data_IF_546390509769
#
_entry.id   IF_546390509769
#
_cell.length_a   1.000
_cell.length_b   1.000
_cell.length_c   1.000
_cell.angle_alpha   90.00
_cell.angle_beta   90.00
_cell.angle_gamma   90.00
#
_symmetry.space_group_name_H-M   'P 1'
#
loop_
_entity.id
_entity.type
_entity.pdbx_description
1 polymer ?
#
# COMPACT_ATOMS: atom_id res chain seq x y z
N UNK A 1 8.66 -29.16 21.53
CA UNK A 1 7.41 -29.62 20.41
C UNK A 1 6.71 -30.21 20.88
N UNK A 2 5.40 -30.40 20.76
CA UNK A 2 4.31 -30.39 21.25
C UNK A 2 4.20 -32.23 21.35
N UNK A 3 5.17 -32.82 22.30
CA UNK A 3 5.19 -34.12 22.68
C UNK A 3 3.93 -35.24 22.18
N UNK A 4 2.96 -34.10 22.86
CA UNK A 4 1.26 -35.11 22.65
C UNK A 4 0.82 -35.38 21.67
N UNK A 5 1.41 -35.25 20.64
CA UNK A 5 0.72 -35.43 19.20
C UNK A 5 -0.99 -35.09 19.15
N UNK A 6 -1.39 -34.40 19.85
CA UNK A 6 -2.76 -34.03 19.49
C UNK A 6 -3.17 -34.03 18.28
N UNK A 7 -4.09 -34.33 18.04
CA UNK A 7 -5.48 -34.59 16.72
C UNK A 7 -6.01 -33.29 16.58
N UNK A 8 -6.06 -32.68 15.25
CA UNK A 8 -7.00 -32.05 14.83
C UNK A 8 -8.38 -32.46 14.23
N UNK A 9 -9.21 -32.20 15.05
CA UNK A 9 -10.58 -32.93 14.95
C UNK A 9 -11.48 -31.63 14.46
N UNK A 10 -12.35 -31.75 12.63
CA UNK A 10 -12.90 -30.89 11.86
C UNK A 10 -14.15 -31.19 12.74
N UNK A 11 -15.05 -30.63 13.47
CA UNK A 11 -16.22 -30.61 13.46
C UNK A 11 -17.65 -29.61 12.98
N UNK A 12 -18.41 -29.89 12.99
CA UNK A 12 -19.71 -29.31 12.53
C UNK A 12 -20.82 -28.94 13.50
N UNK A 13 -21.08 -27.62 13.92
CA UNK A 13 -21.43 -27.30 15.00
C UNK A 13 -22.84 -26.06 14.92
N UNK A 14 -24.09 -26.30 15.31
CA UNK A 14 -24.19 -24.94 15.23
C UNK A 14 -24.46 -23.60 15.69
N UNK A 15 -24.61 -22.85 15.16
CA UNK A 15 -24.38 -21.23 15.31
C UNK A 15 -24.79 -20.90 17.02
N UNK A 16 -25.99 -21.22 17.23
CA UNK A 16 -26.35 -21.06 18.82
C UNK A 16 -25.45 -22.17 19.79
N UNK A 17 -25.56 -22.93 19.41
CA UNK A 17 -24.07 -23.78 20.39
C UNK A 17 -22.96 -22.85 20.52
N UNK A 18 -22.01 -22.42 19.38
CA UNK A 18 -21.10 -21.89 19.47
C UNK A 18 -20.97 -20.66 20.32
N UNK A 19 -22.28 -19.98 20.07
CA UNK A 19 -22.30 -18.27 20.36
C UNK A 19 -22.29 -18.66 22.20
N UNK A 20 -23.44 -20.01 22.85
CA UNK A 20 -22.84 -20.40 24.46
C UNK A 20 -21.75 -20.50 24.70
N UNK A 21 -21.06 -21.49 23.82
CA UNK A 21 -19.64 -21.93 23.98
C UNK A 21 -18.29 -20.80 23.97
N UNK A 22 -18.90 -19.74 23.32
CA UNK A 22 -17.61 -18.42 22.81
C UNK A 22 -18.18 -17.26 23.26
N UNK A 23 -19.45 -17.55 24.31
CA UNK A 23 -19.55 -16.51 25.45
C UNK A 23 -18.56 -15.35 25.95
N UNK A 24 -17.66 -16.14 26.06
CA UNK A 24 -16.69 -15.48 27.40
C UNK A 24 -15.29 -14.68 26.38
N UNK A 25 -15.74 -14.88 24.48
CA UNK A 25 -14.85 -14.23 23.65
C UNK A 25 -15.76 -13.07 22.63
N UNK A 26 -16.19 -11.94 23.41
CA UNK A 26 -16.67 -11.13 22.20
C UNK A 26 -16.20 -10.58 21.11
N UNK A 27 -14.86 -11.60 20.45
CA UNK A 27 -14.48 -10.99 18.94
C UNK A 27 -14.84 -12.68 18.37
N UNK A 28 -14.95 -13.51 18.97
CA UNK A 28 -15.63 -14.88 17.98
C UNK A 28 -17.00 -14.85 18.01
N UNK A 29 -17.66 -14.32 19.32
CA UNK A 29 -19.13 -13.72 18.87
C UNK A 29 -19.26 -13.18 18.07
N UNK A 30 -18.58 -11.75 18.01
CA UNK A 30 -18.73 -11.13 16.41
C UNK A 30 -18.67 -11.47 15.23
N UNK A 31 -17.86 -12.26 15.00
CA UNK A 31 -17.41 -13.35 13.83
C UNK A 31 -18.64 -14.02 13.37
N UNK A 32 -19.33 -14.81 15.05
CA UNK A 32 -19.63 -15.85 14.31
C UNK A 32 -21.60 -14.67 13.66
N UNK A 33 -21.94 -13.78 14.20
CA UNK A 33 -22.80 -12.71 14.07
C UNK A 33 -23.11 -12.33 12.20
N UNK A 34 -21.65 -11.72 12.29
CA UNK A 34 -21.82 -10.69 11.17
C UNK A 34 -21.12 -12.05 9.91
N UNK A 35 -20.12 -12.68 10.44
CA UNK A 35 -19.57 -13.29 8.84
C UNK A 35 -19.84 -14.79 8.42
N UNK A 36 -21.04 -15.55 9.38
CA UNK A 36 -21.64 -16.62 9.57
C UNK A 36 -23.16 -16.43 9.42
N UNK A 37 -23.53 -17.00 8.07
CA UNK A 37 -24.75 -16.69 7.44
C UNK A 37 -25.56 -18.31 7.16
N UNK A 38 -25.39 -19.24 7.44
CA UNK A 38 -25.24 -20.71 7.98
C UNK A 38 -25.83 -21.01 9.42
N UNK A 39 -26.73 -21.48 9.35
CA UNK A 39 -27.65 -22.15 10.44
C UNK A 39 -26.24 -23.06 11.35
N UNK A 40 -24.93 -23.85 10.73
CA UNK A 40 -24.04 -24.56 11.14
C UNK A 40 -22.55 -23.87 10.67
N UNK A 41 -21.77 -23.97 11.18
CA UNK A 41 -20.18 -23.46 10.08
C UNK A 41 -18.83 -24.85 11.08
N UNK A 42 -17.83 -24.81 10.30
CA UNK A 42 -16.96 -25.26 10.86
C UNK A 42 -16.09 -25.23 12.35
N UNK A 43 -15.69 -25.94 13.16
CA UNK A 43 -14.67 -25.55 14.09
C UNK A 43 -13.63 -26.28 14.26
N UNK A 44 -12.22 -26.56 14.89
CA UNK A 44 -11.55 -27.19 14.67
C UNK A 44 -11.69 -26.99 16.37
N UNK A 45 -11.04 -28.55 16.77
CA UNK A 45 -10.78 -28.97 17.98
C UNK A 45 -9.35 -29.75 17.77
N UNK A 46 -8.47 -29.48 18.91
CA UNK A 46 -7.43 -29.72 19.12
C UNK A 46 -6.85 -29.60 20.95
N UNK A 47 -7.42 -30.58 21.00
CA UNK A 47 -7.42 -31.24 22.84
C UNK A 47 -8.41 -30.48 24.02
N UNK A 48 -7.93 -29.93 24.26
CA UNK A 48 -8.69 -28.62 25.06
C UNK A 48 -9.15 -26.93 24.47
N UNK A 49 -8.07 -27.05 23.08
CA UNK A 49 -8.89 -25.53 22.35
C UNK A 49 -9.80 -26.07 21.22
N UNK A 50 -10.95 -25.42 21.23
CA UNK A 50 -11.43 -25.44 19.84
C UNK A 50 -11.73 -23.78 19.35
N UNK A 51 -11.38 -23.61 18.15
CA UNK A 51 -11.10 -22.75 17.50
C UNK A 51 -12.06 -22.45 16.15
N UNK A 52 -12.90 -21.58 15.72
CA UNK A 52 -13.50 -20.98 14.59
C UNK A 52 -12.54 -20.94 13.35
N UNK A 53 -12.48 -21.93 12.65
CA UNK A 53 -11.26 -22.09 11.41
C UNK A 53 -12.29 -22.95 10.38
N UNK A 54 -11.97 -22.41 9.20
CA UNK A 54 -12.45 -23.59 7.67
C UNK A 54 -11.44 -24.35 7.70
N UNK A 55 -9.95 -24.03 7.89
CA UNK A 55 -9.31 -25.06 7.64
C UNK A 55 -8.51 -24.90 5.90
N UNK A 56 -7.83 -26.22 5.33
CA UNK A 56 -8.16 -27.18 6.46
C UNK A 56 -6.66 -26.93 7.62
N UNK A 57 -6.38 -28.21 8.71
CA UNK A 57 -5.33 -28.43 9.43
C UNK A 57 -4.28 -29.63 9.03
N UNK A 58 -3.25 -29.68 9.62
CA UNK A 58 -2.09 -31.08 9.73
C UNK A 58 -2.88 -31.82 10.40
N UNK A 59 -2.81 -32.94 10.42
CA UNK A 59 -3.32 -33.70 11.09
C UNK A 59 -3.44 -34.50 12.70
N UNK A 60 -2.13 -33.68 13.17
CA UNK A 60 -1.91 -33.71 14.31
C UNK A 60 -0.96 -32.33 14.80
N UNK A 61 -0.77 -31.96 16.00
CA UNK A 61 -0.04 -30.96 16.29
C UNK A 61 1.37 -31.55 16.29
N UNK A 62 2.27 -32.72 16.80
CA UNK A 62 3.37 -33.34 16.06
C UNK A 62 3.92 -33.47 14.44
N UNK A 63 3.59 -32.73 13.76
CA UNK A 63 3.97 -32.01 12.24
C UNK A 63 4.25 -31.00 12.67
N UNK A 64 4.15 -30.16 13.18
CA UNK A 64 4.78 -28.69 13.45
C UNK A 64 6.06 -29.41 14.01
N UNK A 65 7.36 -29.09 13.40
CA UNK A 65 8.60 -29.21 13.83
C UNK A 65 9.81 -28.29 13.92
N UNK A 66 9.57 -27.27 13.47
CA UNK A 66 10.23 -26.03 13.99
C UNK A 66 8.79 -24.80 13.92
N UNK A 67 9.22 -23.99 14.74
CA UNK A 67 8.67 -23.08 15.32
C UNK A 67 9.32 -21.52 16.05
N UNK A 68 9.03 -20.36 15.58
CA UNK A 68 9.49 -19.49 15.81
C UNK A 68 8.36 -18.26 16.09
N UNK A 69 8.52 -17.36 17.31
CA UNK A 69 7.35 -16.03 17.12
C UNK A 69 8.59 -15.64 16.45
N UNK A 70 8.26 -14.39 15.34
CA UNK A 70 9.13 -13.42 14.87
C UNK A 70 8.94 -11.96 15.50
N UNK A 71 7.87 -11.27 15.79
CA UNK A 71 7.56 -10.24 15.66
C UNK A 71 6.15 -9.65 16.50
N UNK A 72 6.39 -9.08 17.69
CA UNK A 72 4.94 -8.96 18.05
C UNK A 72 4.33 -7.19 17.44
N UNK A 73 3.29 -6.74 17.21
CA UNK A 73 2.53 -5.34 17.03
C UNK A 73 1.16 -5.47 17.72
N UNK A 74 1.06 -3.99 17.16
CA UNK A 74 -0.21 -3.55 17.71
C UNK A 74 -1.42 -3.47 16.44
N UNK A 75 -2.60 -3.79 16.22
CA UNK A 75 -3.43 -3.70 15.23
C UNK A 75 -5.17 -3.30 15.73
N UNK A 76 -6.04 -3.00 14.96
CA UNK A 76 -7.41 -2.67 15.46
C UNK A 76 -8.15 -3.78 15.06
N UNK A 77 -9.67 -4.21 15.64
CA UNK A 77 -10.28 -5.02 14.96
C UNK A 77 -10.72 -4.31 13.55
N UNK A 78 -10.79 -5.31 12.48
CA UNK A 78 -11.07 -5.00 11.22
C UNK A 78 -10.04 -3.70 10.56
N UNK A 79 -9.24 -3.36 11.27
CA UNK A 79 -8.22 -1.94 10.36
C UNK A 79 -8.79 -0.72 11.19
N UNK A 80 -9.85 -0.79 11.63
CA UNK A 80 -10.93 0.11 11.90
C UNK A 80 -9.73 0.98 13.17
N UNK A 81 -9.09 2.05 13.17
CA UNK A 81 -8.77 2.77 14.14
C UNK A 81 -9.62 3.33 15.35
N UNK A 82 -10.84 3.70 15.29
CA UNK A 82 -11.42 3.69 16.38
C UNK A 82 -12.17 2.47 17.33
N UNK A 83 -12.07 1.01 16.45
CA UNK A 83 -12.26 0.16 17.44
C UNK A 83 -11.18 -0.62 18.63
N UNK A 84 -11.52 -1.77 19.14
CA UNK A 84 -10.68 -2.49 19.88
C UNK A 84 -9.45 -2.71 19.71
N UNK A 85 -8.29 -2.23 20.61
CA UNK A 85 -6.94 -2.25 20.09
C UNK A 85 -6.56 -4.10 20.39
N UNK A 86 -5.53 -4.74 19.19
CA UNK A 86 -5.62 -6.09 19.90
C UNK A 86 -3.90 -6.16 19.93
N UNK A 87 -3.30 -7.12 20.39
CA UNK A 87 -1.96 -7.62 19.97
C UNK A 87 -1.98 -8.92 19.01
N UNK A 88 -1.22 -8.40 17.70
CA UNK A 88 -0.66 -9.41 17.44
C UNK A 88 0.49 -10.10 17.31
N UNK A 89 0.45 -11.48 17.33
CA UNK A 89 1.60 -12.00 17.22
C UNK A 89 2.12 -12.73 16.43
N UNK A 90 3.44 -12.53 15.15
CA UNK A 90 3.87 -12.93 14.39
C UNK A 90 4.40 -14.13 14.63
N UNK A 91 4.32 -15.22 13.73
CA UNK A 91 4.98 -16.48 13.77
C UNK A 91 4.84 -17.34 12.54
N UNK A 92 6.07 -18.07 12.83
CA UNK A 92 6.62 -19.03 11.12
C UNK A 92 7.08 -20.54 12.04
N UNK A 93 6.30 -21.56 10.65
CA UNK A 93 6.93 -22.79 11.25
C UNK A 93 7.26 -23.22 9.87
N UNK A 94 8.21 -24.10 10.21
CA UNK A 94 8.70 -25.43 8.86
C UNK A 94 8.68 -26.79 9.64
N UNK A 95 8.35 -27.99 8.47
CA UNK A 95 8.08 -29.17 8.95
C UNK A 95 9.41 -29.72 9.28
N UNK A 96 10.66 -29.09 9.20
CA UNK A 96 11.95 -29.52 9.60
C UNK A 96 12.69 -28.36 10.76
N UNK A 97 13.89 -27.84 11.05
CA UNK A 97 14.84 -27.21 11.95
C UNK A 97 15.55 -26.80 10.47
N UNK A 98 16.28 -27.63 9.83
CA UNK A 98 16.94 -27.48 8.57
C UNK A 98 16.23 -25.69 7.97
N UNK A 99 15.12 -26.22 7.67
CA UNK A 99 14.28 -24.96 7.07
C UNK A 99 14.42 -23.60 7.27
N UNK A 100 13.99 -23.56 8.92
CA UNK A 100 13.78 -22.97 9.72
C UNK A 100 15.35 -22.01 9.67
N UNK A 101 16.31 -22.39 10.25
CA UNK A 101 17.90 -22.12 9.98
C UNK A 101 17.69 -21.25 8.59
N UNK A 102 17.92 -21.96 7.59
CA UNK A 102 17.61 -21.21 6.14
C UNK A 102 16.96 -20.15 6.14
N UNK A 103 15.89 -19.91 6.64
CA UNK A 103 14.88 -18.99 6.75
C UNK A 103 15.42 -18.08 7.15
N UNK A 104 15.98 -18.13 8.28
CA UNK A 104 16.90 -17.48 9.33
C UNK A 104 17.91 -16.78 9.05
N UNK A 105 18.93 -17.31 8.35
CA UNK A 105 19.78 -16.94 7.30
C UNK A 105 19.55 -15.58 6.46
N UNK A 106 18.20 -15.96 5.76
CA UNK A 106 17.80 -15.24 4.64
C UNK A 106 17.13 -14.16 5.24
N UNK A 107 16.61 -14.34 6.60
CA UNK A 107 16.10 -12.97 6.95
C UNK A 107 17.04 -12.07 7.71
N UNK A 108 18.32 -12.92 8.31
CA UNK A 108 19.45 -11.98 8.63
C UNK A 108 20.29 -11.17 7.28
N UNK A 109 20.39 -12.04 6.48
CA UNK A 109 20.79 -11.01 4.96
C UNK A 109 19.95 -10.14 4.71
N UNK A 110 18.54 -10.42 4.60
CA UNK A 110 17.36 -9.27 4.61
C UNK A 110 17.77 -8.21 5.22
N UNK A 111 17.63 -8.63 6.65
CA UNK A 111 18.09 -7.44 7.46
C UNK A 111 19.07 -6.68 7.03
N UNK A 112 20.27 -6.74 6.65
CA UNK A 112 21.39 -6.06 6.58
C UNK A 112 21.16 -5.47 5.35
N UNK A 113 20.35 -5.66 4.31
CA UNK A 113 19.83 -4.64 3.34
C UNK A 113 18.78 -3.90 3.69
N UNK A 114 17.95 -3.38 4.37
CA UNK A 114 17.21 -2.64 4.62
C UNK A 114 17.42 -1.74 4.94
N UNK A 115 17.08 -0.56 3.83
CA UNK A 115 16.72 0.95 3.55
C UNK A 115 17.09 1.55 4.69
N UNK A 116 15.93 1.40 6.00
CA UNK A 116 16.38 2.08 6.89
C UNK A 116 17.62 2.04 7.59
N UNK A 117 18.17 1.26 8.15
CA UNK A 117 19.43 0.49 8.30
C UNK A 117 20.18 1.48 8.09
N UNK A 118 20.76 0.89 6.67
CA UNK A 118 21.48 1.50 5.69
C UNK A 118 21.57 2.90 5.75
N UNK A 119 20.34 3.65 5.66
CA UNK A 119 20.13 5.19 5.40
C UNK A 119 20.73 6.18 6.94
N UNK A 120 20.42 5.23 7.62
CA UNK A 120 20.49 5.86 9.09
C UNK A 120 22.34 5.44 9.26
N UNK A 121 23.27 4.39 8.71
CA UNK A 121 24.45 4.29 9.30
C UNK A 121 25.09 5.39 8.14
N UNK A 122 24.61 5.67 6.98
CA UNK A 122 25.41 6.05 6.27
C UNK A 122 24.70 7.69 5.85
N UNK A 123 24.28 8.20 7.26
CA UNK A 123 23.78 9.69 6.89
C UNK A 123 22.90 9.68 6.19
N UNK A 124 22.21 8.96 5.48
CA UNK A 124 21.38 9.68 4.09
C UNK A 124 20.08 9.86 4.28
N UNK A 125 19.52 9.26 5.18
CA UNK A 125 18.11 10.44 5.64
C UNK A 125 17.95 10.03 7.05
N UNK A 126 17.06 10.78 7.68
CA UNK A 126 16.35 10.33 9.17
C UNK A 126 14.90 10.75 8.60
N UNK A 127 14.18 10.27 10.15
CA UNK A 127 12.22 10.67 10.56
C UNK A 127 12.70 11.54 11.28
N UNK A 128 11.92 12.16 12.12
CA UNK A 128 11.11 13.03 13.22
C UNK A 128 10.05 12.63 13.99
N UNK A 129 9.42 12.75 14.65
CA UNK A 129 8.16 12.37 15.30
C UNK A 129 7.32 13.57 14.99
N UNK A 130 7.87 14.83 14.73
CA UNK A 130 7.48 16.11 14.71
C UNK A 130 6.58 16.26 13.07
N UNK A 131 7.37 15.02 12.57
CA UNK A 131 6.94 14.73 11.03
C UNK A 131 6.61 13.42 10.49
N UNK A 132 5.88 12.88 11.13
CA UNK A 132 5.32 11.38 10.93
C UNK A 132 5.45 10.49 9.72
N UNK A 133 5.79 10.62 8.98
CA UNK A 133 6.40 9.60 7.91
C UNK A 133 6.67 10.72 6.37
N UNK A 134 7.20 12.34 7.30
CA UNK A 134 7.61 12.93 6.20
C UNK A 134 9.67 12.31 6.54
N UNK A 135 10.46 12.15 5.32
CA UNK A 135 11.84 12.47 4.93
C UNK A 135 12.45 13.34 5.08
N UNK A 136 13.03 13.22 6.13
CA UNK A 136 14.73 14.28 6.13
C UNK A 136 15.59 14.13 5.46
N UNK A 137 16.18 14.46 4.22
CA UNK A 137 17.16 13.98 3.42
C UNK A 137 17.86 14.58 3.51
N UNK A 138 19.33 13.78 4.36
CA UNK A 138 21.11 14.57 4.72
C UNK A 138 21.53 15.34 3.45
N UNK A 139 22.51 15.71 3.68
CA UNK A 139 23.27 16.34 2.36
C UNK A 139 23.66 14.72 1.65
N UNK A 140 23.89 14.04 1.60
CA UNK A 140 24.38 12.47 0.85
C UNK A 140 23.35 11.97 0.24
N UNK A 141 22.29 11.81 0.99
CA UNK A 141 20.96 11.44 0.23
C UNK A 141 20.03 12.07 -0.44
N UNK A 142 20.12 13.74 -0.24
CA UNK A 142 19.67 14.95 -0.92
C UNK A 142 20.94 14.52 -2.54
N UNK A 143 22.06 14.50 -2.68
CA UNK A 143 23.05 14.12 -3.96
C UNK A 143 22.31 13.04 -4.27
N UNK A 144 21.51 11.68 -3.61
CA UNK A 144 21.55 11.08 -4.98
C UNK A 144 19.72 11.13 -4.98
N UNK A 145 19.40 11.56 -4.18
CA UNK A 145 18.02 12.30 -4.53
C UNK A 145 17.67 13.12 -5.63
N UNK A 146 18.70 14.31 -5.94
CA UNK A 146 18.76 15.11 -7.00
C UNK A 146 19.36 14.55 -8.21
N UNK A 147 20.25 13.95 -8.18
CA UNK A 147 20.76 13.17 -9.09
C UNK A 147 19.93 11.99 -9.95
N UNK A 148 18.89 11.57 -9.40
CA UNK A 148 18.14 11.00 -9.79
C UNK A 148 16.69 11.56 -10.30
N UNK A 149 16.42 12.78 -10.24
CA UNK A 149 15.81 13.55 -10.55
C UNK A 149 16.03 14.22 -12.04
N UNK A 150 17.33 14.77 -11.73
CA UNK A 150 18.18 15.27 -12.71
C UNK A 150 18.11 13.67 -14.22
N UNK A 151 18.52 12.63 -13.64
CA UNK A 151 18.27 11.48 -15.03
C UNK A 151 16.97 11.24 -15.47
N UNK A 152 15.77 11.80 -14.86
CA UNK A 152 14.45 11.42 -14.69
C UNK A 152 14.31 12.40 -15.75
N UNK A 153 14.38 13.87 -15.60
CA UNK A 153 14.12 15.27 -16.33
C UNK A 153 15.14 15.10 -17.23
N UNK A 154 16.23 14.67 -17.61
CA UNK A 154 16.96 14.31 -18.78
C UNK A 154 16.29 13.65 -19.56
N UNK A 155 15.47 12.11 -19.52
CA UNK A 155 14.91 11.35 -19.98
C UNK A 155 13.36 11.79 -20.48
N UNK A 156 12.98 12.35 -19.53
CA UNK A 156 11.08 13.54 -19.54
C UNK A 156 11.57 14.45 -20.83
N UNK A 157 12.91 15.36 -21.36
CA UNK A 157 13.01 16.44 -22.14
C UNK A 157 13.11 15.45 -23.56
N UNK A 158 14.31 14.64 -23.75
CA UNK A 158 13.98 13.47 -25.06
C UNK A 158 13.12 12.77 -25.66
N UNK A 159 12.01 12.64 -24.59
CA UNK A 159 10.68 12.52 -25.16
C UNK A 159 9.57 13.14 -25.16
N UNK A 160 9.78 13.95 -25.11
CA UNK A 160 9.27 15.70 -25.42
C UNK A 160 7.79 15.68 -24.51
N UNK A 161 8.21 15.63 -23.29
CA UNK A 161 7.80 16.20 -21.80
C UNK A 161 7.73 17.20 -21.60
N UNK A 162 6.77 18.30 -21.09
CA UNK A 162 7.37 19.77 -20.88
C UNK A 162 6.60 19.52 -19.76
N UNK A 163 8.47 20.04 -18.34
CA UNK A 163 7.55 19.74 -17.44
C UNK A 163 7.10 21.44 -16.63
N UNK A 164 6.28 21.01 -15.88
CA UNK A 164 5.29 22.20 -15.14
C UNK A 164 5.52 22.22 -13.58
N UNK A 165 5.09 23.39 -12.58
CA UNK A 165 4.93 23.08 -11.80
C UNK A 165 3.47 24.16 -10.96
N UNK A 166 2.77 23.36 -10.54
CA UNK A 166 1.60 23.51 -9.67
C UNK A 166 1.45 23.46 -8.36
N UNK A 167 0.63 24.11 -7.76
CA UNK A 167 0.00 24.23 -6.36
C UNK A 167 0.53 22.95 -5.50
N UNK A 168 0.62 22.98 -4.39
CA UNK A 168 0.53 22.17 -2.95
C UNK A 168 -0.56 22.20 -2.52
N UNK A 169 -1.79 23.17 -2.71
CA UNK A 169 -2.71 23.59 -1.74
C UNK A 169 -3.76 23.99 -2.99
N UNK A 170 -5.02 23.34 -2.62
CA UNK A 170 -6.17 23.45 -3.09
C UNK A 170 -7.43 23.53 -2.71
N UNK A 171 -8.63 24.38 -3.20
CA UNK A 171 -9.61 24.49 -2.45
C UNK A 171 -10.27 23.19 -2.80
N UNK A 172 -10.99 22.45 -1.76
CA UNK A 172 -11.37 21.10 -1.95
C UNK A 172 -12.40 21.02 -3.33
N UNK A 173 -13.33 21.85 -3.87
CA UNK A 173 -13.72 22.18 -5.01
C UNK A 173 -13.34 21.74 -5.99
N UNK A 174 -11.70 21.60 -6.53
CA UNK A 174 -11.50 20.36 -6.98
C UNK A 174 -11.10 19.53 -7.07
N UNK A 175 -10.96 18.95 -5.91
CA UNK A 175 -10.99 17.18 -5.91
C UNK A 175 -12.81 16.58 -5.65
N UNK A 176 -14.07 17.40 -5.94
CA UNK A 176 -14.88 17.14 -5.62
C UNK A 176 -15.22 17.23 -7.43
N UNK A 177 -14.62 18.35 -8.03
CA UNK A 177 -14.85 17.82 -9.21
C UNK A 177 -14.48 16.90 -10.44
N UNK A 178 -12.85 16.46 -9.49
CA UNK A 178 -12.36 15.47 -10.22
C UNK A 178 -12.72 14.24 -9.66
N UNK A 179 -13.65 14.54 -9.12
CA UNK A 179 -14.24 12.52 -7.96
C UNK A 179 -13.67 12.11 -7.27
N UNK A 180 -12.39 12.97 -6.95
CA UNK A 180 -11.23 12.28 -6.07
C UNK A 180 -11.95 12.47 -4.36
N UNK A 181 -12.47 13.55 -4.28
CA UNK A 181 -13.24 13.64 -2.82
C UNK A 181 -14.01 12.54 -2.03
N UNK A 182 -14.45 12.05 -2.76
CA UNK A 182 -15.52 10.93 -2.50
C UNK A 182 -14.50 9.42 -1.97
N UNK A 183 -13.46 9.40 -2.44
CA UNK A 183 -12.25 8.24 -2.70
C UNK A 183 -11.16 8.34 -1.63
N UNK A 184 -10.89 9.11 -1.62
CA UNK A 184 -9.56 9.93 -1.17
C UNK A 184 -9.98 10.92 0.39
N UNK A 185 -10.78 11.91 0.21
CA UNK A 185 -10.65 12.75 1.28
C UNK A 185 -10.30 11.85 2.66
N UNK A 186 -10.43 10.97 3.17
CA UNK A 186 -10.13 10.29 4.53
C UNK A 186 -8.76 10.31 4.46
N UNK A 187 -8.23 9.77 3.21
CA UNK A 187 -7.07 10.39 3.04
C UNK A 187 -6.21 11.37 2.74
N UNK A 188 -6.54 12.69 3.15
CA UNK A 188 -6.31 13.80 2.43
C UNK A 188 -5.72 14.69 3.94
N UNK A 189 -5.12 15.30 3.59
CA UNK A 189 -4.86 16.54 4.39
C UNK A 189 -5.54 17.63 4.31
N UNK A 190 -7.08 17.82 5.16
CA UNK A 190 -7.75 18.81 4.78
C UNK A 190 -7.62 20.02 5.82
N UNK A 191 -7.84 21.34 5.55
CA UNK A 191 -7.95 22.39 6.64
C UNK A 191 -8.80 23.30 6.19
N UNK A 192 -9.45 24.19 6.96
CA UNK A 192 -10.11 25.31 6.91
C UNK A 192 -9.48 26.40 6.64
N UNK A 193 -9.90 27.52 5.52
CA UNK A 193 -9.26 28.41 5.30
C UNK A 193 -10.57 29.31 4.88
N UNK A 194 -10.37 30.89 5.52
CA UNK A 194 -12.02 31.36 5.13
C UNK A 194 -13.46 31.11 5.39
N UNK A 195 -13.44 29.84 5.72
CA UNK A 195 -14.78 29.36 6.03
C UNK A 195 -14.79 28.41 4.30
N UNK A 196 -13.57 28.49 3.82
CA UNK A 196 -13.99 27.33 2.92
C UNK A 196 -12.81 26.13 3.22
N UNK A 197 -13.31 24.65 2.44
CA UNK A 197 -12.39 23.38 2.81
C UNK A 197 -11.01 23.53 2.03
N UNK A 198 -9.92 23.41 2.06
CA UNK A 198 -8.68 23.32 1.61
C UNK A 198 -7.86 22.25 1.87
N UNK A 199 -7.14 21.51 0.88
CA UNK A 199 -6.92 20.41 0.90
C UNK A 199 -5.03 20.43 0.09
N UNK A 200 -4.12 19.12 0.70
CA UNK A 200 -2.93 19.34 0.27
C UNK A 200 -3.41 18.24 -0.72
N UNK A 201 -2.36 18.72 -2.22
CA UNK A 201 -2.57 17.93 -3.33
C UNK A 201 -2.17 16.03 -2.71
N UNK A 202 -2.88 14.93 -3.17
CA UNK A 202 -2.55 13.94 -2.76
C UNK A 202 -2.03 13.22 -4.33
N UNK A 203 -2.16 14.03 -5.39
CA UNK A 203 -1.79 13.41 -6.88
C UNK A 203 -1.90 14.80 -7.84
N UNK A 204 -0.75 14.67 -8.88
CA UNK A 204 -0.93 16.21 -9.33
C UNK A 204 -2.09 16.05 -10.47
N UNK A 205 -2.52 15.00 -11.31
CA UNK A 205 -3.49 14.97 -12.14
C UNK A 205 -4.31 16.43 -12.21
N UNK A 206 -5.31 16.46 -11.66
CA UNK A 206 -6.34 17.64 -11.41
C UNK A 206 -5.47 18.98 -11.61
N UNK A 207 -4.20 19.53 -11.38
CA UNK A 207 -3.70 20.26 -11.60
C UNK A 207 -3.48 20.48 -12.74
N UNK A 208 -2.72 19.15 -13.08
CA UNK A 208 -2.57 19.13 -14.96
C UNK A 208 -3.47 19.59 -15.85
N UNK A 209 -5.04 19.32 -15.27
CA UNK A 209 -6.27 19.20 -16.05
C UNK A 209 -6.56 20.61 -16.00
N UNK A 210 -6.67 21.72 -15.26
CA UNK A 210 -6.35 22.66 -14.89
C UNK A 210 -5.69 23.44 -15.94
N UNK A 211 -4.12 23.30 -16.01
CA UNK A 211 -3.10 23.37 -17.00
C UNK A 211 -3.69 23.16 -18.52
N UNK A 212 -4.00 22.19 -18.73
CA UNK A 212 -4.59 22.41 -20.12
C UNK A 212 -6.09 22.80 -20.40
N UNK A 213 -6.80 22.98 -19.47
CA UNK A 213 -7.81 23.51 -19.57
C UNK A 213 -7.87 25.52 -19.64
N UNK A 214 -6.93 25.88 -19.27
CA UNK A 214 -6.38 27.33 -19.18
C UNK A 214 -6.45 28.12 -20.49
N UNK A 215 -6.75 27.12 -21.61
CA UNK A 215 -6.73 28.10 -22.91
C UNK A 215 -7.30 27.12 -23.47
N UNK A 216 -7.97 27.64 -24.64
CA UNK A 216 -8.71 26.18 -26.16
C UNK A 216 -7.08 26.56 -26.65
N UNK A 217 -7.32 24.48 -26.63
CA UNK A 217 -6.48 23.61 -27.44
C UNK A 217 -6.27 23.13 -28.91
N UNK A 218 -5.64 23.01 -30.27
CA UNK A 218 -5.33 22.98 -30.95
C UNK A 218 -5.04 21.21 -31.15
N UNK A 219 -5.99 20.13 -31.71
CA UNK A 219 -5.66 19.12 -32.14
C UNK A 219 -4.14 18.63 -32.48
N UNK A 220 -3.82 20.05 -33.18
CA UNK A 220 -2.25 19.52 -33.43
C UNK A 220 -1.32 19.44 -32.39
N UNK A 221 -1.49 20.45 -31.04
CA UNK A 221 -0.54 20.53 -30.26
C UNK A 221 -0.54 19.09 -29.58
N UNK A 222 -1.83 17.95 -29.93
CA UNK A 222 -1.56 16.49 -29.36
C UNK A 222 -0.46 15.51 -29.63
N UNK A 223 0.27 14.72 -29.28
CA UNK A 223 -0.15 14.75 -27.97
C UNK A 223 0.82 15.70 -27.23
N UNK A 224 0.06 16.14 -25.77
CA UNK A 224 0.79 16.86 -24.98
C UNK A 224 1.08 16.48 -23.54
N UNK A 225 2.48 16.15 -23.34
CA UNK A 225 3.05 15.71 -22.30
C UNK A 225 3.54 16.12 -21.13
N UNK A 226 2.95 16.59 -20.32
CA UNK A 226 3.36 17.54 -18.75
C UNK A 226 3.68 16.75 -17.67
N UNK A 227 5.30 16.87 -17.18
CA UNK A 227 5.76 16.15 -16.56
C UNK A 227 5.35 16.94 -15.13
N UNK A 228 5.54 16.82 -13.79
CA UNK A 228 5.78 17.38 -12.50
C UNK A 228 6.19 16.39 -11.47
N UNK A 229 7.45 17.03 -10.95
CA UNK A 229 8.03 16.55 -9.49
C UNK A 229 7.55 16.89 -8.14
N UNK A 230 6.45 17.68 -8.19
CA UNK A 230 5.42 18.33 -6.95
C UNK A 230 5.06 17.33 -5.92
N UNK A 231 5.11 18.38 -4.74
CA UNK A 231 5.45 17.25 -3.24
C UNK A 231 4.15 17.30 -3.10
N UNK A 232 3.40 15.59 -2.84
CA UNK A 232 2.36 15.36 -2.78
C UNK A 232 2.28 14.59 -1.26
N UNK A 233 1.21 15.26 -0.61
CA UNK A 233 0.55 14.56 0.91
C UNK A 233 -0.29 13.21 0.71
N UNK A 234 -0.37 12.13 1.01
CA UNK A 234 -0.90 11.67 1.51
C UNK A 234 -1.12 11.11 3.45
N UNK A 235 -2.23 11.25 4.00
CA UNK A 235 -2.89 11.09 5.42
C UNK A 235 -2.89 9.56 5.83
N UNK A 236 -1.76 8.85 5.52
CA UNK A 236 -1.60 7.36 6.00
C UNK A 236 -1.92 7.21 7.08
N UNK A 237 -1.86 5.96 7.60
CA UNK A 237 -2.14 5.59 8.81
C UNK A 237 -0.96 5.20 9.89
N UNK A 238 -0.47 5.83 10.87
CA UNK A 238 0.69 5.82 11.34
C UNK A 238 1.16 4.72 11.54
N UNK A 239 0.74 3.65 11.61
CA UNK A 239 1.32 2.03 12.11
C UNK A 239 1.10 1.66 10.73
N UNK A 240 0.91 2.30 9.74
CA UNK A 240 1.16 1.27 8.39
C UNK A 240 2.65 2.33 7.50
N UNK A 241 3.10 3.84 8.07
CA UNK A 241 4.64 3.86 7.92
C UNK A 241 5.58 3.13 8.26
N UNK A 242 6.64 3.10 7.26
CA UNK A 242 7.67 2.57 7.07
C UNK A 242 8.73 3.09 6.44
N UNK A 243 9.71 3.74 6.84
CA UNK A 243 10.95 4.25 6.11
C UNK A 243 10.56 4.96 4.89
N UNK A 244 11.14 5.08 3.85
CA UNK A 244 10.90 5.66 2.73
C UNK A 244 10.21 4.57 1.44
N UNK A 245 9.41 3.07 2.28
CA UNK A 245 8.33 2.36 1.52
C UNK A 245 7.02 2.90 1.44
N UNK A 246 6.77 3.55 2.53
CA UNK A 246 5.15 4.17 2.90
C UNK A 246 5.42 5.40 3.70
N UNK A 247 5.15 6.68 3.40
CA UNK A 247 5.25 7.37 3.53
C UNK A 247 4.09 8.82 3.52
N UNK A 248 3.98 9.64 4.29
CA UNK A 248 2.53 11.10 3.80
C UNK A 248 3.07 11.97 3.16
N UNK A 249 4.35 12.03 3.17
CA UNK A 249 5.15 12.84 2.14
C UNK A 249 5.87 12.53 1.30
N UNK A 250 5.90 12.61 -0.51
CA UNK A 250 6.32 11.79 -1.36
C UNK A 250 6.58 12.57 -2.40
N UNK A 251 7.66 12.41 -3.50
CA UNK A 251 7.55 13.28 -5.06
C UNK A 251 7.24 12.41 -5.97
N UNK A 252 7.02 12.18 -7.09
CA UNK A 252 6.66 11.18 -8.14
C UNK A 252 7.87 11.74 -9.07
N UNK A 253 7.92 10.97 -9.70
CA UNK A 253 7.87 11.23 -11.09
C UNK A 253 6.67 11.38 -12.44
N UNK A 254 5.64 12.09 -11.90
CA UNK A 254 4.68 12.10 -12.51
C UNK A 254 4.30 12.76 -13.57
N UNK A 255 3.94 12.32 -14.70
CA UNK A 255 3.47 12.73 -15.70
C UNK A 255 1.58 12.27 -16.28
N UNK A 256 1.50 13.29 -17.09
CA UNK A 256 0.03 13.60 -17.44
C UNK A 256 0.46 13.68 -19.58
N UNK A 257 -0.18 12.40 -20.02
CA UNK A 257 -0.33 12.51 -21.50
C UNK A 257 -1.84 13.12 -21.78
N UNK A 258 -1.76 14.10 -22.04
CA UNK A 258 -3.22 14.43 -23.15
C UNK A 258 -2.66 14.13 -24.52
N UNK A 259 -3.90 12.88 -25.46
CA UNK A 259 -3.75 13.01 -26.29
C UNK A 259 -5.27 12.14 -26.99
N UNK A 260 -5.57 12.15 -28.05
CA UNK A 260 -6.49 11.71 -29.11
C UNK A 260 -6.47 10.50 -28.77
N UNK A 261 -8.00 9.79 -29.12
CA UNK A 261 -8.00 8.07 -28.96
C UNK A 261 -7.26 7.04 -29.77
N UNK A 262 -6.82 7.74 -30.69
CA UNK A 262 -6.36 6.97 -31.90
C UNK A 262 -4.86 6.71 -31.28
N UNK A 263 -4.56 7.84 -30.67
CA UNK A 263 -2.96 8.14 -30.07
C UNK A 263 -2.42 7.04 -28.92
N UNK A 264 -4.08 6.54 -28.16
CA UNK A 264 -3.75 6.31 -27.31
C UNK A 264 -2.82 4.57 -26.77
N UNK A 265 -2.61 3.64 -27.95
CA UNK A 265 -2.01 2.79 -28.02
C UNK A 265 -0.76 2.79 -27.83
N UNK A 266 -0.47 3.71 -29.20
CA UNK A 266 1.18 4.53 -29.09
C UNK A 266 1.82 5.27 -27.99
N UNK A 267 1.28 5.83 -27.27
CA UNK A 267 1.65 6.39 -26.04
C UNK A 267 1.41 5.44 -24.52
N UNK A 268 0.73 4.05 -25.14
CA UNK A 268 0.96 3.43 -23.96
C UNK A 268 2.19 2.75 -24.50
N UNK A 269 2.67 2.53 -25.26
CA UNK A 269 3.76 1.67 -25.80
C UNK A 269 5.02 2.64 -25.50
N UNK A 270 5.10 3.71 -25.93
CA UNK A 270 6.13 4.86 -25.42
C UNK A 270 6.80 4.82 -24.37
N UNK A 271 5.51 4.41 -23.35
CA UNK A 271 5.51 4.65 -21.75
C UNK A 271 6.06 3.14 -21.12
N UNK A 272 5.58 2.57 -21.87
CA UNK A 272 6.67 0.92 -21.63
C UNK A 272 8.03 0.86 -22.05
N UNK A 273 8.28 1.43 -23.01
CA UNK A 273 9.32 0.96 -23.54
C UNK A 273 10.55 2.31 -22.86
N UNK A 274 9.73 3.69 -22.22
CA UNK A 274 10.00 4.49 -21.40
C UNK A 274 11.08 3.84 -19.92
N UNK A 275 9.67 2.97 -19.75
CA UNK A 275 9.73 2.49 -18.13
C UNK A 275 11.91 1.18 -18.25
N UNK A 276 10.91 0.33 -19.67
CA UNK A 276 12.12 -0.45 -19.75
C UNK A 276 13.43 -0.25 -19.86
N UNK A 277 13.54 1.03 -20.32
CA UNK A 277 14.78 1.60 -20.34
C UNK A 277 15.31 2.32 -19.31
N UNK A 278 14.64 2.91 -17.95
CA UNK A 278 15.19 3.25 -17.11
C UNK A 278 15.29 2.01 -15.86
N UNK A 279 14.90 1.16 -15.65
CA UNK A 279 14.48 -0.30 -15.34
C UNK A 279 16.04 -1.06 -15.70
N UNK A 280 16.38 -0.94 -16.52
CA UNK A 280 17.70 -1.68 -17.21
C UNK A 280 19.06 -0.50 -16.85
N UNK A 281 18.71 0.29 -17.17
CA UNK A 281 19.84 1.61 -17.14
C UNK A 281 19.94 1.23 -14.92
N UNK A 282 18.95 0.60 -14.34
CA UNK A 282 19.73 0.23 -12.73
C UNK A 282 19.65 -0.89 -12.34
N UNK A 283 19.59 -1.94 -13.87
CA UNK A 283 19.72 -3.45 -13.49
C UNK A 283 18.31 -3.60 -13.22
N UNK A 284 17.37 -3.55 -13.60
CA UNK A 284 16.16 -4.00 -12.39
C UNK A 284 15.44 -4.53 -13.46
N UNK A 285 14.72 -5.76 -12.97
CA UNK A 285 13.71 -6.48 -13.88
C UNK A 285 12.13 -6.17 -13.27
N UNK A 286 11.52 -6.66 -13.92
CA UNK A 286 9.83 -6.15 -13.68
C UNK A 286 8.88 -7.27 -14.31
N UNK A 287 7.64 -7.29 -13.89
CA UNK A 287 6.16 -7.96 -14.21
C UNK A 287 5.81 -7.03 -14.61
N UNK A 288 4.57 -7.56 -15.26
CA UNK A 288 3.54 -6.08 -15.68
C UNK A 288 2.18 -7.03 -15.11
N UNK A 289 1.35 -6.46 -14.43
CA UNK A 289 -0.08 -6.64 -13.94
C UNK A 289 -1.19 -5.27 -14.72
N UNK A 290 -2.27 -6.30 -15.34
CA UNK A 290 -3.12 -5.34 -15.49
C UNK A 290 -4.11 -5.49 -14.92
N UNK A 291 -4.49 -4.45 -13.91
CA UNK A 291 -5.56 -4.04 -13.23
C UNK A 291 -7.01 -3.35 -13.97
N UNK A 292 -7.85 -4.61 -14.35
CA UNK A 292 -9.12 -3.99 -14.61
C UNK A 292 -9.63 -3.63 -13.71
N UNK A 293 -10.81 -2.83 -14.31
CA UNK A 293 -11.79 -2.13 -13.52
C UNK A 293 -12.59 -2.94 -12.23
N UNK A 294 -12.89 -2.18 -10.93
CA UNK A 294 -12.81 -2.62 -9.99
C UNK A 294 -14.64 -2.28 -9.71
N UNK A 295 -14.95 -3.03 -9.00
CA UNK A 295 -16.38 -3.09 -8.40
C UNK A 295 -16.91 -1.29 -8.70
N UNK A 296 -16.47 -0.35 -7.95
CA UNK A 296 -16.34 0.63 -7.67
C UNK A 296 -16.35 1.64 -8.20
N UNK A 297 -16.27 1.97 -9.79
CA UNK A 297 -15.51 2.44 -10.67
C UNK A 297 -16.20 3.83 -11.23
N UNK A 298 -15.57 4.63 -11.86
CA UNK A 298 -16.15 6.02 -11.93
C UNK A 298 -16.22 5.96 -13.98
N UNK A 299 -17.23 6.45 -14.86
CA UNK A 299 -17.03 6.39 -16.33
C UNK A 299 -18.08 5.68 -16.52
N UNK A 300 -18.25 5.81 -18.52
CA UNK A 300 -19.67 4.86 -18.83
C UNK A 300 -18.94 3.77 -19.28
N UNK A 301 -19.91 2.19 -18.96
CA UNK A 301 -19.79 1.16 -19.67
C UNK A 301 -19.29 0.76 -21.19
N UNK A 302 -20.05 1.69 -21.90
CA UNK A 302 -19.97 1.66 -23.03
C UNK A 302 -18.95 2.85 -23.83
N UNK A 303 -18.06 2.66 -24.44
CA UNK A 303 -17.43 3.18 -25.38
C UNK A 303 -16.75 2.81 -26.88
#
# INVERSE_FOLDING_TARGET
>A
MSKEKQPFERLEVSVDDLLEMFKYNTFKVRILKEKVKTPTTTIYRCGPLIDLCRGPHVRHTGKVKSFKVTKNSATYWEGDAKAESLQRVYGISFPDAKRMKEWEKFQEEASKRDHRKIGKEQELFFFHELSPGSCFFQPKGAHIYNTLIEFIRSEYKVRGFQEVVTPNVYNSKLWMTSGHWQHYAENMFSFDVEKEQFALKPMNCPGHCLIFDHRIRSWRELPLRLADFGVLHRNELSGALSGLTRVRRFQQDDAHIFCTVSQISEEISGALEFLQYVYKEFGFSFDLCLSTRPDNFLGDIAV
#
